data_IF_396040443990
#
_entry.id   IF_396040443990
#
_cell.length_a   1.000
_cell.length_b   1.000
_cell.length_c   1.000
_cell.angle_alpha   90.00
_cell.angle_beta   90.00
_cell.angle_gamma   90.00
#
_symmetry.space_group_name_H-M   'P 1'
#
loop_
_entity.id
_entity.type
_entity.pdbx_description
1 polymer ?
#
# COMPACT_ATOMS: atom_id res chain seq x y z
N UNK A 1 18.70 -6.12 10.63
CA UNK A 1 18.32 -4.50 11.59
C UNK A 1 16.66 -4.94 10.91
N UNK A 2 15.73 -4.93 11.82
CA UNK A 2 14.10 -4.91 11.39
C UNK A 2 14.04 -3.41 11.72
N UNK A 3 13.77 -2.64 10.77
CA UNK A 3 13.29 -1.21 10.76
C UNK A 3 12.06 -1.23 11.17
N UNK A 4 12.06 -0.62 12.66
CA UNK A 4 10.61 -0.50 13.04
C UNK A 4 10.40 1.38 13.47
N UNK A 5 9.86 1.65 12.68
CA UNK A 5 9.76 2.85 12.04
C UNK A 5 8.11 3.20 13.25
N UNK A 6 8.29 4.26 14.33
CA UNK A 6 7.36 4.28 15.48
C UNK A 6 6.82 5.80 14.54
N UNK A 7 5.36 5.31 13.70
CA UNK A 7 4.34 6.22 13.36
C UNK A 7 3.67 6.32 14.59
N UNK A 8 3.38 7.70 14.97
CA UNK A 8 1.95 8.25 15.76
C UNK A 8 0.95 7.68 15.27
N UNK A 9 -0.13 7.73 15.93
CA UNK A 9 -1.33 7.36 15.42
C UNK A 9 -1.60 8.83 15.09
N UNK A 10 -3.02 8.69 13.96
CA UNK A 10 -3.26 9.88 13.27
C UNK A 10 -4.28 10.32 14.54
N UNK A 11 -4.33 11.79 15.00
CA UNK A 11 -5.31 12.30 15.60
C UNK A 11 -6.04 13.12 15.35
N UNK A 12 -6.04 13.50 14.03
CA UNK A 12 -6.83 14.37 13.28
C UNK A 12 -6.01 15.39 12.71
N UNK A 13 -6.59 16.61 12.29
CA UNK A 13 -5.79 17.85 11.66
C UNK A 13 -4.45 18.43 12.51
N UNK A 14 -4.60 18.00 13.44
CA UNK A 14 -3.51 18.68 14.29
C UNK A 14 -1.80 18.34 14.14
N UNK A 15 -1.59 16.50 13.69
CA UNK A 15 -0.42 16.03 13.63
C UNK A 15 -0.70 15.17 11.77
N UNK A 16 -1.82 15.55 11.30
CA UNK A 16 -2.00 15.30 9.26
C UNK A 16 -0.56 15.62 9.02
N UNK A 17 -0.08 16.36 8.90
CA UNK A 17 1.16 16.77 7.47
C UNK A 17 2.52 15.78 8.70
N UNK A 18 2.51 16.07 10.05
CA UNK A 18 3.82 15.23 10.45
C UNK A 18 3.54 13.40 10.32
N UNK A 19 2.53 13.01 10.68
CA UNK A 19 1.78 11.40 10.38
C UNK A 19 1.51 11.32 8.83
N UNK A 20 1.50 12.20 7.53
CA UNK A 20 1.80 12.09 6.22
C UNK A 20 3.08 11.97 5.68
N UNK A 21 3.75 12.59 6.33
CA UNK A 21 5.75 12.43 6.37
C UNK A 21 6.08 10.96 6.78
N UNK A 22 5.41 10.77 8.02
CA UNK A 22 5.64 9.70 8.67
C UNK A 22 5.03 8.27 7.77
N UNK A 23 4.27 8.12 6.91
CA UNK A 23 3.82 7.22 6.29
C UNK A 23 4.58 7.56 5.41
N UNK A 24 4.79 8.59 4.78
CA UNK A 24 5.65 8.18 2.99
C UNK A 24 7.42 7.80 3.15
N UNK A 25 7.87 8.07 4.21
CA UNK A 25 9.03 7.42 4.44
C UNK A 25 9.02 5.93 4.98
N UNK A 26 8.45 5.76 5.40
CA UNK A 26 8.01 4.25 5.63
C UNK A 26 7.89 3.43 4.32
N UNK A 27 6.97 3.59 3.72
CA UNK A 27 6.42 2.89 2.44
C UNK A 27 7.82 3.33 1.72
N UNK A 28 8.92 4.53 1.32
CA UNK A 28 9.87 4.81 0.79
C UNK A 28 11.07 3.70 1.32
N UNK A 29 10.96 3.39 2.50
CA UNK A 29 11.80 2.45 3.13
C UNK A 29 11.60 1.14 2.85
N UNK A 30 10.33 0.68 2.66
CA UNK A 30 10.14 -0.53 1.59
C UNK A 30 9.66 -0.61 0.50
N UNK A 31 10.30 0.43 -0.13
CA UNK A 31 10.02 0.36 -1.56
C UNK A 31 8.72 0.29 -2.38
N UNK A 32 7.75 0.72 -1.55
CA UNK A 32 6.00 0.18 -1.51
C UNK A 32 5.66 1.85 -2.00
N UNK A 33 6.09 2.98 -2.12
CA UNK A 33 5.40 4.24 -2.32
C UNK A 33 4.79 4.41 -3.35
N UNK A 34 5.04 4.00 -4.53
CA UNK A 34 4.33 3.74 -6.16
C UNK A 34 3.35 3.24 -6.17
N UNK A 35 2.75 2.70 -4.80
CA UNK A 35 1.42 1.73 -4.91
C UNK A 35 0.21 2.68 -4.39
N UNK A 36 0.92 3.62 -3.01
CA UNK A 36 -0.13 4.20 -2.56
C UNK A 36 -0.09 5.89 -3.66
N UNK A 37 1.02 6.05 -4.41
CA UNK A 37 0.94 7.67 -5.24
C UNK A 37 -0.15 6.91 -6.90
N UNK A 38 -0.09 5.79 -7.09
CA UNK A 38 -0.98 4.92 -8.14
C UNK A 38 0.34 4.98 -9.71
N UNK A 39 1.44 5.62 -9.68
CA UNK A 39 2.53 4.88 -10.43
C UNK A 39 2.88 3.32 -10.78
N UNK A 40 2.32 2.82 -10.01
CA UNK A 40 2.51 1.25 -9.73
C UNK A 40 1.18 1.11 -9.56
N UNK A 41 0.59 -0.01 -10.64
CA UNK A 41 -0.67 -0.80 -10.56
C UNK A 41 -0.71 -2.49 -10.73
N UNK A 42 -1.62 -3.18 -10.12
CA UNK A 42 -1.95 -4.34 -10.20
C UNK A 42 -1.37 -4.89 -12.13
N UNK A 43 -0.89 -5.46 -12.70
CA UNK A 43 -0.50 -6.08 -13.63
C UNK A 43 -1.96 -6.96 -14.10
N UNK A 44 -1.83 -6.41 -15.69
CA UNK A 44 -3.17 -6.64 -16.61
C UNK A 44 -2.51 -8.07 -17.45
N UNK A 45 -3.29 -8.77 -17.75
CA UNK A 45 -2.36 -9.87 -18.64
C UNK A 45 -3.17 -9.75 -20.10
N UNK A 46 -2.89 -9.29 -20.94
CA UNK A 46 -3.71 -9.44 -22.50
C UNK A 46 -4.41 -10.46 -22.89
N UNK A 47 -5.45 -10.54 -23.33
CA UNK A 47 -6.13 -11.80 -24.02
C UNK A 47 -5.50 -13.01 -24.59
N UNK A 48 -4.35 -12.15 -25.47
CA UNK A 48 -3.58 -12.70 -26.44
C UNK A 48 -2.15 -13.34 -25.85
N UNK A 49 -2.04 -13.11 -24.90
CA UNK A 49 -0.49 -13.18 -24.08
C UNK A 49 -0.47 -14.97 -24.30
N UNK A 50 1.25 -14.92 -24.93
CA UNK A 50 2.02 -16.41 -25.13
C UNK A 50 1.90 -16.55 -23.29
N UNK A 51 2.34 -18.12 -23.20
CA UNK A 51 2.51 -18.65 -22.10
C UNK A 51 3.97 -18.36 -21.48
N UNK A 52 4.52 -17.70 -22.03
CA UNK A 52 5.66 -17.40 -21.62
C UNK A 52 5.52 -15.85 -21.07
N UNK A 53 4.59 -15.01 -21.57
CA UNK A 53 4.19 -13.98 -21.08
C UNK A 53 3.24 -13.77 -20.11
N UNK A 54 2.18 -15.12 -20.04
CA UNK A 54 1.69 -15.17 -18.62
C UNK A 54 2.40 -15.95 -17.56
N UNK A 55 3.73 -16.52 -17.41
CA UNK A 55 4.40 -16.82 -16.47
C UNK A 55 4.63 -15.83 -15.96
N UNK A 56 5.35 -14.69 -16.94
CA UNK A 56 5.59 -13.31 -16.37
C UNK A 56 4.86 -12.60 -15.84
N UNK A 57 3.83 -12.71 -16.61
CA UNK A 57 2.36 -12.06 -15.45
C UNK A 57 1.97 -12.62 -14.06
N UNK A 58 2.21 -14.10 -13.93
CA UNK A 58 1.76 -14.43 -12.94
C UNK A 58 3.01 -13.97 -11.68
N UNK A 59 4.05 -14.21 -12.51
CA UNK A 59 5.42 -13.56 -11.43
C UNK A 59 5.43 -11.81 -10.93
N UNK A 60 4.73 -11.24 -11.71
CA UNK A 60 4.81 -9.63 -11.58
C UNK A 60 3.64 -9.80 -10.64
N UNK A 61 2.25 -10.12 -11.00
CA UNK A 61 1.21 -10.19 -10.05
C UNK A 61 1.69 -10.53 -8.35
N UNK A 62 2.27 -11.99 -8.50
CA UNK A 62 2.68 -12.31 -7.23
C UNK A 62 3.31 -11.11 -6.12
N UNK A 63 4.18 -10.60 -6.89
CA UNK A 63 5.17 -9.56 -6.22
C UNK A 63 4.22 -8.56 -5.96
N UNK A 64 3.63 -8.10 -6.82
CA UNK A 64 2.13 -6.99 -6.54
C UNK A 64 1.55 -7.22 -5.35
N UNK A 65 0.90 -8.29 -5.20
CA UNK A 65 -0.19 -8.47 -4.39
C UNK A 65 0.94 -8.70 -2.69
N UNK A 66 2.27 -9.54 -3.28
CA UNK A 66 2.86 -8.73 -1.51
C UNK A 66 3.25 -7.97 -0.98
N UNK A 67 3.83 -7.11 -2.06
CA UNK A 67 4.16 -5.56 -1.87
C UNK A 67 2.90 -4.59 -1.61
N UNK A 68 1.38 -4.65 -2.20
CA UNK A 68 0.36 -4.57 -1.42
C UNK A 68 0.06 -4.51 -0.21
N UNK A 69 0.15 -5.95 0.20
CA UNK A 69 -0.09 -6.28 1.88
C UNK A 69 0.61 -5.89 2.53
N UNK A 70 1.83 -5.69 2.04
CA UNK A 70 3.00 -4.72 3.25
C UNK A 70 2.32 -3.43 2.87
N UNK A 71 1.88 -2.90 1.64
CA UNK A 71 1.37 -1.29 2.06
C UNK A 71 -0.02 -1.34 3.29
N UNK A 72 -0.89 -2.37 3.00
CA UNK A 72 -2.03 -1.91 3.79
C UNK A 72 -1.64 -2.31 4.86
N UNK A 73 -0.81 -3.82 5.36
CA UNK A 73 -0.18 -3.48 7.23
C UNK A 73 0.79 -2.53 7.54
N UNK A 74 1.05 -1.77 6.56
CA UNK A 74 1.72 -0.44 7.24
C UNK A 74 0.69 0.35 7.68
N UNK A 75 -0.48 0.51 6.96
CA UNK A 75 -0.99 1.54 6.92
C UNK A 75 -2.25 1.31 7.74
N UNK A 76 -2.66 -0.19 7.90
CA UNK A 76 -3.57 -0.29 9.42
C UNK A 76 -2.66 -0.07 10.77
N UNK A 77 -1.60 -0.65 10.94
CA UNK A 77 -0.80 -0.95 12.02
C UNK A 77 -0.70 0.58 12.82
N UNK A 78 -0.64 2.00 12.14
CA UNK A 78 -0.58 3.25 12.25
C UNK A 78 -1.77 3.81 12.05
N UNK A 79 -2.92 3.45 12.17
CA UNK A 79 -4.06 4.03 11.94
C UNK A 79 -4.99 3.75 13.40
N UNK A 80 -6.04 4.24 14.30
CA UNK A 80 -6.71 3.87 14.99
C UNK A 80 -8.25 2.84 14.55
N UNK A 81 -8.54 2.04 15.61
CA UNK A 81 -9.67 1.23 14.73
C UNK A 81 -10.76 1.76 14.34
N UNK A 82 -11.05 3.31 14.57
CA UNK A 82 -12.10 3.82 13.93
C UNK A 82 -11.82 4.28 12.30
N UNK A 83 -10.42 4.50 12.28
CA UNK A 83 -10.32 4.84 10.70
C UNK A 83 -9.70 3.51 10.26
N UNK A 84 -9.45 2.07 10.79
CA UNK A 84 -9.19 1.25 10.22
C UNK A 84 -10.64 0.86 9.13
N UNK A 85 -11.70 0.48 10.37
CA UNK A 85 -13.04 0.18 9.82
C UNK A 85 -13.57 0.72 8.81
N UNK A 86 -13.42 2.27 8.57
CA UNK A 86 -13.28 3.13 7.28
C UNK A 86 -12.75 2.90 6.27
N UNK A 87 -11.34 2.28 6.44
CA UNK A 87 -10.51 1.98 5.09
C UNK A 87 -11.14 0.53 4.66
N UNK A 88 -11.60 -0.51 5.67
CA UNK A 88 -11.81 -1.94 4.96
C UNK A 88 -13.50 -2.06 4.64
N UNK A 89 -14.23 -0.30 4.42
CA UNK A 89 -15.72 -0.81 4.13
C UNK A 89 -15.41 0.34 2.41
N UNK A 90 -13.93 0.56 2.31
CA UNK A 90 -13.64 1.04 0.90
C UNK A 90 -13.34 0.28 -0.52
N UNK A 91 -13.92 0.27 -1.30
CA UNK A 91 -13.96 -0.13 -2.27
C UNK A 91 -12.37 0.66 -3.13
N UNK A 92 -11.98 1.55 -2.79
CA UNK A 92 -10.77 2.01 -3.11
C UNK A 92 -10.59 3.53 -2.66
N UNK A 93 -9.20 3.51 -2.51
CA UNK A 93 -8.87 4.98 -1.80
C UNK A 93 -9.43 6.45 -2.59
N UNK A 94 -9.94 6.04 -3.63
CA UNK A 94 -10.37 7.62 -4.29
C UNK A 94 -12.02 7.99 -3.10
N UNK A 95 -12.63 6.75 -2.91
CA UNK A 95 -13.80 6.22 -2.57
C UNK A 95 -14.36 7.36 -0.58
N UNK A 96 -12.73 7.69 -0.44
CA UNK A 96 -12.91 8.44 1.33
C UNK A 96 -12.58 9.46 0.92
#
# INVERSE_FOLDING_TARGET
>A
MEFRAHVNKLVGATNWSKWKRQVELLLRHHGIHELISGDRVCPVLAEDATPEVTVLYEKSRKSFMKDDSLAQLALVGIMDDVNVELTATSESAKSI
#
